data_IF_755397712513
#
_entry.id   IF_755397712513
#
_cell.length_a   1.000
_cell.length_b   1.000
_cell.length_c   1.000
_cell.angle_alpha   90.00
_cell.angle_beta   90.00
_cell.angle_gamma   90.00
#
_symmetry.space_group_name_H-M   'P 1'
#
loop_
_entity.id
_entity.type
_entity.pdbx_description
1 polymer ?
#
# COMPACT_ATOMS: atom_id res chain seq x y z
N UNK A 1 1.22 -7.04 -10.34
CA UNK A 1 1.06 -7.46 -8.91
C UNK A 1 2.42 -8.75 -8.92
N UNK A 2 2.66 -8.66 -7.61
CA UNK A 2 3.20 -9.92 -6.88
C UNK A 2 3.40 -10.16 -5.89
N UNK A 3 3.23 -11.36 -4.72
CA UNK A 3 3.06 -12.13 -3.82
C UNK A 3 4.55 -12.41 -2.76
N UNK A 4 4.95 -12.29 -2.20
CA UNK A 4 6.36 -12.63 -1.76
C UNK A 4 6.36 -13.70 -0.78
N UNK A 5 6.52 -14.79 -1.01
CA UNK A 5 6.51 -16.04 0.45
C UNK A 5 7.61 -16.11 1.66
N UNK A 6 6.89 -16.06 2.83
CA UNK A 6 8.14 -15.91 3.72
C UNK A 6 7.52 -17.36 4.81
N UNK A 7 8.69 -17.58 5.41
CA UNK A 7 8.92 -18.81 6.35
C UNK A 7 8.00 -20.12 6.06
N UNK A 8 7.37 -21.03 6.68
CA UNK A 8 7.20 -22.36 6.82
C UNK A 8 5.90 -22.57 5.81
N UNK A 9 5.59 -22.88 5.00
CA UNK A 9 4.38 -23.35 4.20
C UNK A 9 3.25 -24.28 4.87
N UNK A 10 3.19 -25.23 5.76
CA UNK A 10 2.75 -25.81 6.70
C UNK A 10 2.01 -25.34 7.80
N UNK A 11 2.45 -23.82 7.65
CA UNK A 11 1.99 -23.21 8.76
C UNK A 11 0.42 -22.68 8.23
N UNK A 12 -0.39 -21.84 9.08
CA UNK A 12 -1.60 -21.25 8.78
C UNK A 12 -1.02 -20.20 8.01
N UNK A 13 -1.87 -19.88 6.75
CA UNK A 13 -1.27 -18.64 6.06
C UNK A 13 -1.89 -17.17 6.11
N UNK A 14 -0.84 -16.28 6.80
CA UNK A 14 -1.59 -14.66 6.55
C UNK A 14 -0.94 -13.84 5.41
N UNK A 15 -1.82 -13.06 4.99
CA UNK A 15 -1.69 -12.67 3.74
C UNK A 15 -1.67 -10.64 4.02
N UNK A 16 -0.33 -10.34 3.60
CA UNK A 16 -0.27 -8.48 4.27
C UNK A 16 -0.24 -7.87 3.07
N UNK A 17 -1.48 -6.92 2.98
CA UNK A 17 -1.93 -5.77 2.07
C UNK A 17 -1.30 -4.34 2.53
N UNK A 18 -0.18 -4.07 2.13
CA UNK A 18 0.39 -2.47 1.95
C UNK A 18 -0.18 -1.50 1.79
N UNK A 19 0.16 -0.72 2.94
CA UNK A 19 -0.05 0.77 2.91
C UNK A 19 0.00 1.20 0.95
N UNK A 20 -0.72 2.71 1.34
CA UNK A 20 -0.59 3.42 0.17
C UNK A 20 1.04 4.17 -0.24
N UNK A 21 1.28 3.84 -1.64
CA UNK A 21 2.76 3.95 -1.79
C UNK A 21 3.45 3.06 -0.76
N UNK A 22 3.40 2.16 -0.11
CA UNK A 22 4.48 1.42 0.77
C UNK A 22 5.36 0.68 0.04
N UNK A 23 6.29 0.44 0.05
CA UNK A 23 7.14 -0.79 -0.68
C UNK A 23 7.13 -1.85 0.84
N UNK A 24 6.62 -3.19 0.12
CA UNK A 24 6.28 -3.92 1.28
C UNK A 24 7.09 -4.38 2.38
N UNK A 25 8.14 -4.25 2.04
CA UNK A 25 9.54 -4.89 2.86
C UNK A 25 9.06 -3.33 3.94
N UNK A 26 9.07 -2.01 3.52
CA UNK A 26 9.54 -1.14 4.37
C UNK A 26 8.02 -1.39 5.45
N UNK A 27 7.14 -1.48 5.15
CA UNK A 27 6.15 -1.44 5.62
C UNK A 27 5.49 -2.79 6.69
N UNK A 28 5.97 -3.79 6.48
CA UNK A 28 6.08 -5.21 7.30
C UNK A 28 7.21 -5.71 7.78
N UNK A 29 8.63 -5.40 7.14
CA UNK A 29 9.87 -6.03 7.23
C UNK A 29 10.20 -6.07 8.91
N UNK A 30 9.55 -4.79 9.57
CA UNK A 30 10.23 -4.67 11.31
C UNK A 30 9.33 -6.31 12.03
N UNK A 31 7.87 -6.67 11.65
CA UNK A 31 6.86 -8.21 11.95
C UNK A 31 7.25 -8.96 11.36
N UNK A 32 8.24 -9.24 10.24
CA UNK A 32 7.93 -11.00 9.36
C UNK A 32 9.04 -11.47 10.88
N UNK A 33 10.07 -11.27 11.03
CA UNK A 33 10.70 -12.46 12.33
C UNK A 33 9.96 -12.69 13.12
N UNK A 34 8.67 -12.55 13.96
CA UNK A 34 7.85 -12.73 14.70
C UNK A 34 6.93 -13.43 14.15
N UNK A 35 6.41 -12.91 13.05
CA UNK A 35 5.11 -13.42 12.29
C UNK A 35 5.24 -14.66 12.33
N UNK A 36 6.58 -14.89 11.22
CA UNK A 36 7.02 -16.38 10.88
C UNK A 36 7.35 -17.51 11.24
N UNK A 37 7.10 -17.51 12.69
CA UNK A 37 6.94 -17.63 13.81
C UNK A 37 5.87 -18.92 14.34
N UNK A 38 4.75 -18.24 14.27
CA UNK A 38 3.42 -18.50 13.94
C UNK A 38 2.77 -18.30 12.56
N UNK A 39 2.92 -18.20 11.07
CA UNK A 39 2.46 -17.91 9.90
C UNK A 39 3.27 -18.14 8.82
N UNK A 40 3.10 -18.67 7.75
CA UNK A 40 3.17 -18.58 6.54
C UNK A 40 2.37 -17.47 5.86
N UNK A 41 3.98 -16.40 5.98
CA UNK A 41 3.59 -14.89 5.58
C UNK A 41 3.81 -14.97 3.31
N UNK A 42 2.81 -14.21 3.20
CA UNK A 42 2.09 -13.56 1.87
C UNK A 42 2.12 -12.44 1.70
N UNK A 43 3.20 -11.34 1.40
CA UNK A 43 2.77 -10.06 1.21
C UNK A 43 2.79 -9.43 -0.12
N UNK A 44 2.01 -9.20 -0.43
CA UNK A 44 1.60 -8.48 -1.56
C UNK A 44 2.04 -6.89 -2.06
N UNK A 45 2.74 -7.21 -3.18
CA UNK A 45 3.42 -6.15 -4.03
C UNK A 45 2.33 -5.57 -4.85
N UNK A 46 1.89 -4.38 -4.95
CA UNK A 46 0.75 -4.05 -5.70
C UNK A 46 1.36 -3.87 -7.51
N UNK A 47 0.53 -3.78 -8.42
CA UNK A 47 1.41 -3.73 -9.67
C UNK A 47 1.81 -2.33 -9.39
N UNK A 48 2.86 -1.83 -10.11
CA UNK A 48 3.63 -0.38 -10.20
C UNK A 48 4.30 -0.15 -8.97
N UNK A 49 4.66 -1.34 -8.35
CA UNK A 49 5.10 -0.78 -6.76
C UNK A 49 5.97 -2.21 -6.29
N UNK A 50 6.74 -3.22 -7.36
CA UNK A 50 7.40 -4.06 -7.26
C UNK A 50 8.72 -3.59 -7.96
N UNK A 51 9.83 -3.56 -7.52
CA UNK A 51 11.06 -3.24 -8.28
C UNK A 51 11.28 -4.15 -9.28
N UNK A 52 10.63 -5.26 -9.67
CA UNK A 52 11.50 -6.58 -9.95
C UNK A 52 10.01 -6.55 -11.42
N UNK A 53 9.49 -5.78 -11.59
CA UNK A 53 8.23 -5.87 -12.29
C UNK A 53 8.29 -4.44 -13.24
N UNK A 54 7.64 -4.37 -14.65
CA UNK A 54 7.40 -3.31 -14.87
C UNK A 54 5.90 -3.13 -15.50
N UNK A 55 5.19 -3.02 -14.34
CA UNK A 55 3.73 -3.32 -14.40
C UNK A 55 3.21 -2.26 -14.08
N UNK A 56 1.82 -1.93 -14.13
CA UNK A 56 1.12 -0.43 -13.99
C UNK A 56 -0.22 -0.74 -13.22
N UNK A 57 -0.14 0.21 -11.54
CA UNK A 57 -1.57 -0.15 -10.90
C UNK A 57 -2.42 0.68 -12.20
N UNK A 58 -3.86 -0.11 -12.33
CA UNK A 58 -4.95 0.52 -12.72
C UNK A 58 -6.18 1.07 -12.04
N UNK A 59 -6.07 -0.31 -11.06
CA UNK A 59 -7.49 0.21 -9.77
C UNK A 59 -7.55 -0.84 -8.88
N UNK A 60 -8.15 -0.67 -7.99
CA UNK A 60 -7.94 -1.42 -6.31
C UNK A 60 -9.20 -2.25 -6.80
N UNK A 61 -10.03 -2.47 -8.01
CA UNK A 61 -10.85 -3.58 -8.38
C UNK A 61 -9.84 -4.37 -9.13
N UNK A 62 -8.91 -3.93 -9.85
CA UNK A 62 -8.46 -4.69 -10.70
C UNK A 62 -7.49 -5.65 -9.88
N UNK A 63 -6.52 -4.89 -9.16
CA UNK A 63 -5.47 -5.44 -7.85
C UNK A 63 -6.44 -6.79 -7.03
N UNK A 64 -7.47 -6.33 -6.70
CA UNK A 64 -8.34 -7.16 -5.96
C UNK A 64 -8.70 -8.83 -6.88
N UNK A 65 -8.91 -8.33 -7.91
CA UNK A 65 -9.40 -9.32 -8.86
C UNK A 65 -8.22 -10.20 -8.91
N UNK A 66 -7.02 -10.01 -9.04
CA UNK A 66 -5.50 -10.56 -8.89
C UNK A 66 -5.44 -11.31 -7.51
N UNK A 67 -5.96 -10.81 -7.14
CA UNK A 67 -5.47 -11.65 -5.25
C UNK A 67 -6.71 -12.52 -5.29
N UNK A 68 -7.91 -12.11 -5.90
CA UNK A 68 -8.70 -13.38 -5.60
C UNK A 68 -8.34 -14.53 -6.13
N UNK A 69 -8.09 -14.25 -7.42
CA UNK A 69 -7.72 -15.45 -8.90
C UNK A 69 -6.55 -16.13 -8.33
N UNK A 70 -5.63 -15.30 -7.58
CA UNK A 70 -4.09 -16.15 -6.85
C UNK A 70 -4.78 -16.87 -5.82
N UNK A 71 -5.59 -16.35 -4.95
CA UNK A 71 -6.10 -17.48 -3.87
C UNK A 71 -6.81 -18.52 -4.23
N UNK A 72 -7.48 -18.32 -5.60
CA UNK A 72 -8.60 -19.42 -5.76
C UNK A 72 -7.54 -20.06 -6.17
N UNK A 73 -6.44 -20.14 -7.33
CA UNK A 73 -5.36 -21.42 -7.87
C UNK A 73 -4.16 -21.59 -6.94
N UNK A 74 -4.08 -21.17 -5.98
CA UNK A 74 -2.47 -21.39 -5.34
C UNK A 74 -3.50 -21.66 -3.86
N UNK A 75 -4.33 -21.46 -3.29
CA UNK A 75 -4.45 -21.95 -1.85
C UNK A 75 -6.13 -22.76 -1.43
N UNK A 76 -6.65 -22.97 -3.00
CA UNK A 76 -8.36 -23.65 -3.15
C UNK A 76 -9.32 -23.07 -2.89
N UNK A 77 -9.03 -21.52 -2.75
CA UNK A 77 -9.75 -20.43 -2.57
C UNK A 77 -10.09 -19.65 -1.02
N UNK A 78 -8.91 -20.38 -0.74
CA UNK A 78 -8.89 -19.99 1.28
C UNK A 78 -7.55 -19.22 1.98
N UNK A 79 -7.79 -18.62 2.61
CA UNK A 79 -6.77 -17.54 3.55
C UNK A 79 -7.30 -17.60 4.95
N UNK A 80 -6.54 -17.90 5.50
CA UNK A 80 -6.40 -17.96 7.09
C UNK A 80 -6.76 -16.70 7.42
N UNK A 81 -5.54 -15.79 7.25
CA UNK A 81 -5.67 -14.55 7.76
C UNK A 81 -5.45 -13.50 6.70
N UNK A 82 -6.25 -12.51 6.69
CA UNK A 82 -6.04 -11.11 5.92
C UNK A 82 -5.75 -9.88 6.63
N UNK A 83 -4.52 -9.40 6.46
CA UNK A 83 -4.13 -7.99 7.33
C UNK A 83 -3.84 -7.16 6.21
N UNK A 84 -4.56 -6.09 6.32
CA UNK A 84 -4.53 -4.64 5.61
C UNK A 84 -3.86 -3.26 6.40
N UNK A 85 -3.26 -2.57 6.25
CA UNK A 85 -2.91 -1.26 6.77
C UNK A 85 -3.28 -0.12 5.67
N UNK A 86 -4.26 0.73 6.26
CA UNK A 86 -4.52 2.25 5.81
C UNK A 86 -4.43 1.40 3.97
N UNK A 87 -4.86 1.84 2.88
CA UNK A 87 -5.18 1.46 1.71
C UNK A 87 -5.30 -0.50 1.55
N UNK A 88 -4.44 -0.74 2.17
CA UNK A 88 -4.60 -2.52 2.25
C UNK A 88 -6.01 -2.59 3.17
N UNK A 89 -6.65 -2.09 4.42
CA UNK A 89 -7.89 -2.07 4.76
C UNK A 89 -8.95 -2.38 3.82
N UNK A 90 -8.67 -1.40 2.42
CA UNK A 90 -9.49 -1.38 1.58
C UNK A 90 -9.48 -2.35 0.60
N UNK A 91 -8.29 -2.94 0.28
CA UNK A 91 -8.04 -4.05 -0.16
C UNK A 91 -9.03 -5.34 0.48
N UNK A 92 -8.26 -5.47 1.72
CA UNK A 92 -8.91 -6.93 2.92
C UNK A 92 -10.76 -6.33 2.55
N UNK A 93 -11.05 -5.28 3.37
CA UNK A 93 -12.83 -5.03 2.70
C UNK A 93 -13.33 -5.76 1.76
N UNK A 94 -12.56 -5.40 0.90
CA UNK A 94 -13.24 -5.50 -0.86
C UNK A 94 -13.20 -6.80 -0.87
N UNK A 95 -12.49 -7.75 -0.57
CA UNK A 95 -12.00 -8.81 -0.46
C UNK A 95 -13.27 -9.71 0.28
N UNK A 96 -13.47 -9.01 1.33
CA UNK A 96 -14.64 -9.71 2.31
C UNK A 96 -15.67 -9.88 1.70
N UNK A 97 -16.01 -8.25 1.13
CA UNK A 97 -17.25 -7.93 0.36
C UNK A 97 -17.92 -8.47 -0.75
N UNK A 98 -16.67 -8.96 -1.23
CA UNK A 98 -17.05 -9.88 -3.08
C UNK A 98 -17.16 -11.28 -2.36
N UNK A 99 -16.73 -11.72 -1.67
CA UNK A 99 -17.11 -13.36 -1.60
C UNK A 99 -16.50 -14.42 -2.23
N UNK A 100 -15.91 -13.84 -2.74
CA UNK A 100 -15.31 -14.99 -3.89
C UNK A 100 -14.56 -15.99 -3.11
N UNK A 101 -14.09 -15.43 -2.06
CA UNK A 101 -12.94 -16.76 -1.41
C UNK A 101 -13.29 -16.34 0.02
N UNK A 102 -12.67 -17.43 0.78
CA UNK A 102 -12.81 -17.38 2.50
C UNK A 102 -11.92 -16.61 2.90
N UNK A 103 -12.12 -15.75 3.66
CA UNK A 103 -11.34 -16.00 5.05
C UNK A 103 -11.25 -16.18 6.15
N UNK A 104 -10.69 -16.60 7.18
CA UNK A 104 -11.18 -16.71 8.00
C UNK A 104 -11.55 -15.81 9.12
N UNK A 105 -10.09 -14.82 8.97
CA UNK A 105 -9.84 -13.96 9.84
C UNK A 105 -9.30 -12.23 8.92
N UNK A 106 -10.23 -11.74 8.48
CA UNK A 106 -10.09 -10.45 8.18
C UNK A 106 -9.47 -9.05 9.00
N UNK A 107 -8.62 -8.51 9.05
CA UNK A 107 -7.96 -7.47 10.40
C UNK A 107 -7.74 -6.39 9.18
N UNK A 108 -8.22 -5.18 9.81
CA UNK A 108 -8.38 -3.94 8.87
C UNK A 108 -7.54 -3.05 9.94
N UNK A 109 -6.53 -2.30 9.73
CA UNK A 109 -5.62 -2.04 10.37
C UNK A 109 -5.74 -0.17 9.63
N UNK A 110 -6.06 1.03 10.35
CA UNK A 110 -5.81 2.51 10.38
C UNK A 110 -6.37 2.57 8.79
N UNK A 111 -7.49 1.92 8.58
CA UNK A 111 -8.44 2.18 7.07
C UNK A 111 -9.66 2.99 7.38
N UNK A 112 -9.77 3.67 6.64
CA UNK A 112 -11.15 4.47 6.08
C UNK A 112 -11.57 4.34 5.16
N UNK A 113 -12.91 3.69 5.22
CA UNK A 113 -13.68 3.23 4.17
C UNK A 113 -14.93 3.76 3.26
N UNK A 114 -14.58 5.43 3.68
CA UNK A 114 -15.22 6.35 3.39
C UNK A 114 -15.05 6.75 1.92
N UNK A 115 -15.77 6.74 1.23
CA UNK A 115 -15.76 6.83 -0.62
C UNK A 115 -16.02 8.56 -0.74
N UNK A 116 -15.47 9.38 -0.91
CA UNK A 116 -15.46 10.26 -1.33
C UNK A 116 -16.35 10.52 -2.90
N UNK A 117 -17.44 11.56 -2.91
CA UNK A 117 -17.69 11.19 -4.35
C UNK A 117 -16.51 12.00 -5.43
N UNK A 118 -17.13 11.42 -6.51
CA UNK A 118 -16.22 11.53 -7.57
C UNK A 118 -15.87 12.82 -8.25
N UNK A 119 -16.48 13.64 -7.93
CA UNK A 119 -16.01 15.11 -8.27
C UNK A 119 -15.30 15.74 -7.02
N UNK A 120 -15.50 15.71 -6.02
CA UNK A 120 -14.64 16.17 -4.50
C UNK A 120 -13.86 15.59 -4.74
N UNK A 121 -13.16 13.85 -5.06
CA UNK A 121 -12.00 13.49 -4.93
C UNK A 121 -11.25 13.89 -6.60
N UNK A 122 -12.07 14.56 -7.69
CA UNK A 122 -11.18 15.22 -8.43
C UNK A 122 -10.76 16.22 -8.58
N UNK A 123 -11.59 17.10 -7.45
CA UNK A 123 -11.31 18.35 -6.69
C UNK A 123 -10.14 18.61 -6.37
N UNK A 124 -10.05 17.65 -5.16
CA UNK A 124 -8.78 17.19 -4.50
C UNK A 124 -7.74 16.81 -4.73
N UNK A 125 -7.81 15.82 -5.48
CA UNK A 125 -7.17 15.35 -6.62
C UNK A 125 -6.28 17.08 -7.37
N UNK A 126 -7.23 17.55 -8.16
CA UNK A 126 -6.35 18.66 -8.96
C UNK A 126 -5.41 19.73 -8.09
N UNK A 127 -5.95 19.90 -6.93
CA UNK A 127 -5.49 20.30 -5.83
C UNK A 127 -3.88 20.54 -4.83
N UNK A 128 -4.22 19.26 -4.60
CA UNK A 128 -3.09 18.40 -4.00
C UNK A 128 -1.80 18.08 -4.52
N UNK A 129 -2.26 17.32 -5.79
CA UNK A 129 -1.52 16.67 -6.71
C UNK A 129 -0.50 17.79 -6.65
N UNK A 130 -0.54 19.20 -7.26
CA UNK A 130 0.14 19.59 -8.26
C UNK A 130 1.27 20.40 -6.88
N UNK A 131 0.53 20.65 -5.64
CA UNK A 131 1.11 20.61 -4.53
C UNK A 131 1.58 19.90 -3.78
N UNK A 132 1.97 18.64 -3.42
CA UNK A 132 2.78 17.61 -3.28
C UNK A 132 3.36 16.95 -4.21
N UNK A 133 3.56 17.23 -5.63
CA UNK A 133 4.22 16.51 -6.43
C UNK A 133 5.49 16.40 -6.62
N UNK A 134 5.67 18.17 -6.36
CA UNK A 134 7.59 18.62 -6.10
C UNK A 134 8.07 17.52 -5.39
N UNK A 135 7.64 17.57 -3.91
CA UNK A 135 8.28 16.79 -2.78
C UNK A 135 8.16 15.19 -3.15
N UNK A 136 7.03 14.85 -3.81
CA UNK A 136 6.94 13.40 -4.29
C UNK A 136 8.42 12.99 -5.14
N UNK A 137 8.33 13.91 -6.22
CA UNK A 137 9.19 14.00 -7.01
C UNK A 137 10.75 13.95 -6.83
N UNK A 138 10.91 14.39 -5.19
CA UNK A 138 12.43 14.86 -5.00
C UNK A 138 12.99 16.28 -5.73
N UNK A 139 12.15 17.06 -5.83
CA UNK A 139 12.98 18.36 -6.69
C UNK A 139 12.99 19.19 -5.64
N UNK A 140 14.13 20.11 -5.70
CA UNK A 140 14.53 20.71 -4.92
C UNK A 140 13.99 21.72 -4.91
N UNK A 141 13.51 22.62 -3.75
CA UNK A 141 12.71 23.43 -3.17
C UNK A 141 11.43 23.77 -3.04
N UNK A 142 10.84 22.39 -2.13
CA UNK A 142 9.41 22.07 -1.69
C UNK A 142 9.71 22.98 -0.48
N UNK A 143 8.37 23.86 0.05
CA UNK A 143 8.33 24.50 1.12
C UNK A 143 8.06 23.31 2.35
N UNK A 144 7.37 22.11 1.81
CA UNK A 144 7.17 21.17 2.93
C UNK A 144 8.53 20.22 3.20
N UNK A 145 9.23 20.12 2.04
CA UNK A 145 10.58 19.67 2.79
C UNK A 145 11.60 20.97 4.02
N UNK A 146 11.36 21.40 3.61
CA UNK A 146 11.86 22.53 4.96
C UNK A 146 11.01 22.74 5.99
N UNK A 147 9.82 22.56 6.30
CA UNK A 147 9.10 22.19 7.52
C UNK A 147 9.14 21.03 8.35
N UNK A 148 9.23 20.02 7.42
CA UNK A 148 10.10 18.03 7.48
C UNK A 148 11.28 18.26 8.03
N UNK A 149 12.16 19.01 7.21
CA UNK A 149 13.75 19.38 7.63
C UNK A 149 13.52 19.78 9.03
N UNK A 150 12.85 20.85 9.45
CA UNK A 150 12.91 21.36 10.74
C UNK A 150 12.54 21.00 11.65
N UNK A 151 11.34 19.87 11.36
CA UNK A 151 10.89 18.82 12.45
C UNK A 151 11.68 17.92 13.09
N UNK A 152 12.62 17.16 11.99
CA UNK A 152 13.71 16.03 11.54
C UNK A 152 14.69 16.65 12.75
N UNK A 153 15.19 17.87 12.52
CA UNK A 153 16.56 18.16 13.76
C UNK A 153 16.18 18.28 15.17
N UNK A 154 14.51 18.08 15.19
CA UNK A 154 14.08 18.08 17.03
C UNK A 154 14.24 16.85 17.50
N UNK A 155 14.62 15.36 16.96
CA UNK A 155 14.88 13.99 17.17
C UNK A 155 13.93 13.47 17.39
N UNK A 156 13.38 12.15 16.85
CA UNK A 156 12.86 11.25 17.65
C UNK A 156 12.66 10.15 16.31
N UNK A 157 12.05 8.72 16.75
CA UNK A 157 12.00 7.40 16.36
C UNK A 157 10.84 7.83 14.58
N UNK A 158 10.02 8.45 15.22
CA UNK A 158 9.08 9.44 13.80
C UNK A 158 9.78 9.96 12.84
N UNK A 159 10.93 10.51 13.01
CA UNK A 159 11.60 11.04 11.94
C UNK A 159 12.67 10.13 11.55
N UNK A 160 13.07 9.32 11.81
CA UNK A 160 13.94 8.22 11.14
C UNK A 160 12.95 7.06 10.08
N UNK A 161 11.99 6.54 10.49
CA UNK A 161 10.78 6.21 9.83
C UNK A 161 10.54 6.89 8.59
N UNK A 162 9.99 8.76 8.85
CA UNK A 162 9.77 9.40 7.76
C UNK A 162 11.29 9.72 6.59
N UNK A 163 11.86 9.65 7.18
CA UNK A 163 12.97 9.54 6.16
C UNK A 163 13.30 8.29 4.98
N UNK A 164 12.87 7.09 6.03
CA UNK A 164 12.79 5.90 5.60
C UNK A 164 11.84 5.93 4.16
N UNK A 165 10.69 5.98 4.20
CA UNK A 165 9.39 6.21 3.90
C UNK A 165 9.76 7.09 2.57
N UNK A 166 10.22 8.20 2.68
CA UNK A 166 10.19 9.03 1.87
C UNK A 166 11.53 8.66 0.62
N UNK A 167 12.73 7.98 1.42
CA UNK A 167 13.98 7.31 0.35
C UNK A 167 13.57 6.62 -0.69
N UNK A 168 12.84 5.46 0.25
CA UNK A 168 12.14 4.30 -0.57
C UNK A 168 10.67 4.72 -1.83
N UNK A 169 10.05 5.96 -1.63
CA UNK A 169 8.83 6.62 -2.23
C UNK A 169 9.78 6.90 -3.58
N UNK A 170 11.15 8.03 -3.10
CA UNK A 170 12.08 8.37 -4.15
C UNK A 170 12.71 7.16 -4.93
N UNK A 171 12.60 6.11 -4.47
CA UNK A 171 13.21 5.26 -5.48
C UNK A 171 12.35 4.32 -6.23
N UNK A 172 11.05 4.24 -5.60
CA UNK A 172 9.95 3.81 -6.36
C UNK A 172 9.79 4.43 -7.45
N UNK A 173 9.67 6.18 -7.43
CA UNK A 173 9.46 6.79 -8.74
C UNK A 173 10.62 6.78 -9.44
N UNK A 174 12.20 6.56 -9.04
CA UNK A 174 13.04 6.23 -10.32
C UNK A 174 12.87 5.42 -10.83
N UNK A 175 12.42 4.17 -10.30
CA UNK A 175 12.09 2.79 -11.11
C UNK A 175 11.01 2.59 -11.95
N UNK A 176 9.89 3.58 -11.44
CA UNK A 176 8.34 3.76 -12.07
C UNK A 176 7.85 4.76 -12.56
N UNK A 177 8.74 5.61 -13.26
CA UNK A 177 8.21 6.84 -12.98
C UNK A 177 6.78 7.55 -13.89
N UNK A 178 6.36 6.13 -14.39
CA UNK A 178 4.68 5.85 -14.89
C UNK A 178 3.99 5.14 -14.03
N UNK A 179 4.58 4.29 -13.12
CA UNK A 179 3.87 3.82 -12.81
C UNK A 179 2.99 4.22 -11.67
N UNK A 180 3.70 5.14 -10.73
CA UNK A 180 2.49 6.14 -9.65
C UNK A 180 1.45 6.97 -10.10
N UNK A 181 2.22 7.53 -11.47
CA UNK A 181 1.17 8.90 -11.65
C UNK A 181 0.23 8.13 -12.74
N UNK A 182 0.04 7.37 -13.73
CA UNK A 182 -0.91 7.32 -14.25
C UNK A 182 -1.72 7.00 -13.88
N UNK A 183 -2.36 6.03 -12.62
CA UNK A 183 -3.46 5.85 -12.04
C UNK A 183 -3.78 7.86 -11.31
N UNK A 184 -3.06 7.95 -10.84
CA UNK A 184 -3.92 9.84 -10.48
C UNK A 184 -4.07 10.18 -11.69
N UNK A 185 -4.05 10.14 -12.97
CA UNK A 185 -4.46 11.02 -13.98
C UNK A 185 -5.90 10.50 -14.57
N UNK A 186 -5.88 8.54 -14.20
CA UNK A 186 -6.88 8.09 -15.47
C UNK A 186 -8.30 7.78 -14.84
N UNK A 187 -8.38 7.64 -13.32
CA UNK A 187 -9.56 7.88 -12.66
C UNK A 187 -9.26 6.43 -10.82
N UNK A 188 -8.64 7.19 -10.65
CA UNK A 188 -8.28 6.95 -8.86
C UNK A 188 -9.73 7.57 -8.28
N UNK A 189 -10.39 7.31 -7.48
CA UNK A 189 -10.99 7.17 -6.35
C UNK A 189 -10.06 7.71 -5.45
N UNK A 190 -9.33 8.50 -5.14
CA UNK A 190 -8.75 8.80 -4.10
C UNK A 190 -9.63 8.71 -3.11
N UNK A 191 -9.36 7.68 -1.95
CA UNK A 191 -9.62 7.30 -0.63
C UNK A 191 -8.86 8.45 0.29
N UNK A 192 -9.06 9.54 0.40
CA UNK A 192 -8.17 10.29 1.39
C UNK A 192 -8.49 9.88 2.65
N UNK A 193 -7.75 8.50 2.85
CA UNK A 193 -7.57 7.99 4.58
C UNK A 193 -7.09 9.37 5.52
N UNK A 194 -8.34 9.74 6.28
CA UNK A 194 -7.78 10.71 7.41
C UNK A 194 -7.42 9.86 8.13
N UNK A 195 -5.73 9.96 7.83
CA UNK A 195 -5.19 9.40 9.51
C UNK A 195 -5.28 10.60 10.99
N UNK A 196 -6.69 9.51 11.46
CA UNK A 196 -6.66 10.22 12.99
C UNK A 196 -5.23 9.62 13.52
N UNK A 197 -4.24 10.98 13.80
CA UNK A 197 -2.76 10.67 14.89
C UNK A 197 -3.55 11.08 16.38
#
# INVERSE_FOLDING_TARGET
MKIYKLGDPSKPTIMLFPGTCCYWRTNFGHVFENLQKYFYIMVVSYSGFDETENTTFISELDEVAKVEDYIQSELDGKLFAAYGCSLGGSFVSLLVNRQKIHIDHAIIGSSDMDQAPKWLAKIETAIVLPLFYPFITGKKNCFLRKKIDKRSKKGGDETEYIKKFLQDWHQMIRIHPNGLLIPVRKNINFILIKQCW
#
